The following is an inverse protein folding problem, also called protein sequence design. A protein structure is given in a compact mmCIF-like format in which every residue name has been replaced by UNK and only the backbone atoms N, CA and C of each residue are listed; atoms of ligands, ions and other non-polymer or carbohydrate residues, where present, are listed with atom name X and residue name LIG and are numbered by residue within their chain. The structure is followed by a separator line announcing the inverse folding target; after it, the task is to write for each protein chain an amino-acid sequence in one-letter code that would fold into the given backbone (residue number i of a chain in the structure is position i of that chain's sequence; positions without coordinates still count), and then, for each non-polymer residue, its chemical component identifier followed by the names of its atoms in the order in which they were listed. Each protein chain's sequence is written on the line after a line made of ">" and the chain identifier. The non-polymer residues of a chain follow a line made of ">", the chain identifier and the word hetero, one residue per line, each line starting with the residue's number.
data_IF_136701022462
#
_entry.id   IF_136701022462
#
_cell.length_a   1.000
_cell.length_b   1.000
_cell.length_c   1.000
_cell.angle_alpha   90.00
_cell.angle_beta   90.00
_cell.angle_gamma   90.00
#
_symmetry.space_group_name_H-M   'P 1'
#
loop_
_entity.id
_entity.type
_entity.pdbx_description
1 polymer ?
#
# COMPACT_ATOMS: atom_id res chain seq x y z
N UNK A 1 -13.03 -2.26 -13.61
CA UNK A 1 -12.26 -3.39 -14.01
C UNK A 1 -10.83 -3.31 -14.81
N UNK A 2 -9.97 -3.18 -14.53
CA UNK A 2 -8.78 -2.56 -15.53
C UNK A 2 -8.54 -4.48 -16.04
N UNK A 3 -9.14 -4.92 -16.95
CA UNK A 3 -9.00 -5.97 -17.77
C UNK A 3 -8.24 -5.78 -18.82
N UNK A 4 -7.65 -4.80 -19.19
CA UNK A 4 -6.72 -4.95 -20.07
C UNK A 4 -5.19 -5.07 -19.54
N UNK A 5 -5.27 -5.49 -18.29
CA UNK A 5 -3.70 -5.63 -18.12
C UNK A 5 -3.54 -7.18 -18.13
N UNK A 6 -4.39 -7.80 -17.87
CA UNK A 6 -3.81 -9.31 -17.66
C UNK A 6 -4.40 -10.29 -18.73
N UNK A 7 -5.40 -10.15 -19.27
CA UNK A 7 -6.27 -10.92 -20.59
C UNK A 7 -5.09 -10.09 -20.97
N UNK A 8 -4.25 -10.99 -22.24
CA UNK A 8 -3.83 -10.72 -23.78
C UNK A 8 -5.53 -11.45 -24.55
N UNK A 9 -5.65 -10.10 -24.53
CA UNK A 9 -7.02 -10.65 -25.67
C UNK A 9 -6.51 -10.91 -27.11
N UNK A 10 -5.28 -11.09 -27.49
CA UNK A 10 -4.25 -11.61 -28.58
C UNK A 10 -2.76 -12.07 -28.36
N UNK A 11 -2.59 -13.14 -28.81
CA UNK A 11 -1.30 -13.79 -28.89
C UNK A 11 -0.38 -13.19 -30.14
N UNK A 12 1.00 -12.92 -29.91
CA UNK A 12 1.51 -12.31 -30.83
C UNK A 12 2.40 -13.08 -31.65
N UNK A 13 2.99 -12.99 -32.75
CA UNK A 13 3.39 -13.73 -33.95
C UNK A 13 4.49 -14.59 -33.21
N UNK A 14 5.31 -14.16 -32.31
CA UNK A 14 6.57 -14.76 -31.38
C UNK A 14 6.01 -15.39 -30.34
N UNK A 15 4.67 -15.22 -29.38
CA UNK A 15 4.35 -15.92 -29.04
C UNK A 15 3.42 -17.70 -30.07
N UNK A 16 3.51 -17.52 -30.48
CA UNK A 16 2.93 -18.51 -31.73
C UNK A 16 3.98 -18.97 -32.40
N UNK A 17 4.94 -18.90 -32.40
CA UNK A 17 6.42 -19.65 -32.88
C UNK A 17 6.97 -20.22 -31.18
N UNK A 18 6.79 -19.32 -30.50
CA UNK A 18 7.65 -20.34 -29.07
C UNK A 18 6.08 -21.61 -28.93
N UNK A 19 5.57 -21.25 -28.78
CA UNK A 19 4.46 -22.39 -28.35
C UNK A 19 4.66 -23.89 -29.87
N UNK A 20 4.61 -23.42 -31.09
CA UNK A 20 5.21 -24.32 -32.66
C UNK A 20 6.53 -25.01 -31.42
N UNK A 21 7.37 -24.17 -31.33
CA UNK A 21 8.43 -25.00 -31.07
C UNK A 21 8.98 -25.85 -29.74
N UNK A 22 7.62 -25.55 -29.00
CA UNK A 22 7.20 -26.76 -28.02
C UNK A 22 6.83 -28.21 -28.66
N UNK A 23 6.33 -28.21 -29.47
CA UNK A 23 5.62 -29.13 -30.41
C UNK A 23 4.45 -30.03 -29.62
N UNK A 24 3.23 -29.27 -28.68
CA UNK A 24 2.43 -30.07 -28.06
C UNK A 24 1.18 -29.53 -28.43
N UNK A 25 1.36 -28.61 -29.61
CA UNK A 25 -0.19 -28.16 -29.97
C UNK A 25 -0.26 -28.28 -31.66
N UNK A 26 -1.33 -28.91 -31.90
CA UNK A 26 -1.25 -28.74 -33.49
C UNK A 26 -1.47 -27.41 -34.02
N UNK A 27 -1.26 -27.87 -35.28
CA UNK A 27 -1.01 -26.11 -36.19
C UNK A 27 -2.31 -25.55 -36.25
N UNK A 28 -3.62 -26.28 -36.14
CA UNK A 28 -5.02 -25.86 -36.01
C UNK A 28 -5.00 -24.87 -35.04
N UNK A 29 -4.82 -25.28 -33.87
CA UNK A 29 -4.91 -24.72 -32.64
C UNK A 29 -4.14 -23.04 -32.64
N UNK A 30 -2.77 -23.74 -32.90
CA UNK A 30 -1.68 -22.50 -33.26
C UNK A 30 -2.77 -21.14 -33.85
N UNK A 31 -3.18 -21.69 -35.21
CA UNK A 31 -4.14 -20.74 -35.79
C UNK A 31 -4.90 -20.31 -35.49
N UNK A 32 -6.22 -20.68 -34.54
CA UNK A 32 -7.27 -20.33 -33.36
C UNK A 32 -6.83 -19.31 -32.51
N UNK A 33 -5.58 -19.65 -31.84
CA UNK A 33 -4.51 -18.69 -31.14
C UNK A 33 -4.24 -17.47 -31.94
N UNK A 34 -3.96 -17.49 -33.26
CA UNK A 34 -3.50 -16.34 -33.77
C UNK A 34 -4.31 -15.51 -33.86
N UNK A 35 -5.65 -15.83 -34.39
CA UNK A 35 -7.02 -15.08 -34.30
C UNK A 35 -7.47 -14.90 -33.07
N UNK A 36 -7.23 -15.14 -32.13
CA UNK A 36 -7.65 -15.46 -30.34
C UNK A 36 -8.43 -13.55 -30.16
N UNK A 37 -9.33 -13.50 -29.88
CA UNK A 37 -9.55 -12.11 -28.92
C UNK A 37 -10.87 -12.86 -28.02
N UNK A 38 -11.11 -11.96 -26.93
CA UNK A 38 -12.26 -12.76 -26.06
C UNK A 38 -13.50 -12.08 -26.96
N UNK A 39 -14.65 -12.75 -27.12
CA UNK A 39 -15.78 -12.30 -27.77
C UNK A 39 -17.00 -12.71 -26.59
N UNK A 40 -17.01 -13.20 -25.60
CA UNK A 40 -18.12 -13.45 -24.66
C UNK A 40 -18.50 -11.80 -23.51
N UNK A 41 -19.04 -12.29 -23.14
CA UNK A 41 -19.34 -11.51 -21.68
C UNK A 41 -19.05 -11.91 -20.10
N UNK A 42 -18.69 -10.83 -19.46
CA UNK A 42 -18.03 -10.91 -18.26
C UNK A 42 -19.16 -10.56 -17.21
N UNK A 43 -20.00 -10.89 -16.45
CA UNK A 43 -20.64 -10.74 -15.16
C UNK A 43 -20.00 -10.27 -13.97
N UNK A 44 -19.80 -9.76 -13.32
CA UNK A 44 -19.10 -9.67 -12.10
C UNK A 44 -19.47 -8.50 -11.09
N UNK A 45 -19.44 -8.69 -9.58
CA UNK A 45 -20.14 -8.29 -8.66
C UNK A 45 -19.01 -7.00 -8.31
N UNK A 46 -19.51 -5.71 -8.46
CA UNK A 46 -18.81 -4.65 -8.20
C UNK A 46 -17.54 -4.68 -7.22
N UNK A 47 -16.67 -4.02 -7.75
CA UNK A 47 -15.57 -3.72 -7.17
C UNK A 47 -16.01 -2.87 -5.23
N UNK A 48 -15.16 -3.60 -4.55
CA UNK A 48 -15.27 -2.89 -2.96
C UNK A 48 -16.68 -3.73 -2.29
N UNK A 49 -17.48 -4.53 -2.91
CA UNK A 49 -18.33 -5.19 -2.27
C UNK A 49 -17.76 -6.18 -1.21
N UNK A 50 -17.98 -6.29 0.08
CA UNK A 50 -18.06 -7.48 0.92
C UNK A 50 -19.34 -8.47 -0.02
N UNK A 51 -18.28 -9.63 0.24
CA UNK A 51 -18.75 -11.22 -0.27
C UNK A 51 -18.49 -12.11 0.30
N UNK A 52 -19.58 -13.18 0.61
CA UNK A 52 -19.09 -14.24 1.42
C UNK A 52 -18.91 -15.45 0.79
N UNK A 53 -18.02 -16.88 1.55
CA UNK A 53 -17.91 -17.81 1.19
C UNK A 53 -18.92 -18.72 0.32
N UNK A 54 -18.32 -19.31 -0.79
CA UNK A 54 -19.53 -20.36 -1.10
C UNK A 54 -20.37 -19.11 -2.60
N UNK A 55 -20.44 -17.76 -3.12
CA UNK A 55 -21.28 -16.82 -3.40
C UNK A 55 -19.94 -16.71 -4.74
N UNK A 56 -20.97 -17.02 -6.28
CA UNK A 56 -20.09 -16.53 -7.21
C UNK A 56 -19.52 -15.35 -7.76
N UNK A 57 -18.54 -14.99 -7.75
CA UNK A 57 -18.18 -13.54 -7.89
C UNK A 57 -17.99 -12.87 -8.97
N UNK A 58 -17.87 -14.13 -10.27
CA UNK A 58 -17.99 -13.86 -11.50
C UNK A 58 -18.59 -14.55 -12.55
N UNK A 59 -19.07 -14.34 -13.27
CA UNK A 59 -19.74 -15.42 -14.37
C UNK A 59 -19.12 -15.00 -15.88
N UNK A 60 -18.34 -15.96 -15.96
CA UNK A 60 -17.94 -15.97 -17.61
C UNK A 60 -19.30 -16.34 -18.50
N UNK A 61 -19.73 -16.25 -19.41
CA UNK A 61 -20.06 -16.40 -21.13
C UNK A 61 -20.04 -16.11 -22.38
N UNK A 62 -19.13 -17.44 -22.79
CA UNK A 62 -18.03 -17.37 -24.10
C UNK A 62 -18.28 -18.62 -24.60
N UNK A 63 -17.45 -18.83 -25.68
CA UNK A 63 -17.44 -20.35 -26.60
C UNK A 63 -16.05 -20.91 -25.57
N UNK A 64 -16.78 -22.16 -25.89
CA UNK A 64 -15.64 -23.08 -24.51
C UNK A 64 -14.49 -22.80 -24.60
N UNK A 65 -13.60 -22.53 -25.65
CA UNK A 65 -11.99 -22.67 -25.67
C UNK A 65 -11.78 -21.45 -24.97
N UNK A 66 -12.37 -20.12 -25.27
CA UNK A 66 -12.18 -18.69 -24.74
C UNK A 66 -12.36 -18.36 -23.11
N UNK A 67 -13.68 -19.26 -22.86
CA UNK A 67 -13.69 -19.52 -21.46
C UNK A 67 -12.59 -20.37 -20.71
N UNK A 68 -12.07 -21.05 -21.45
CA UNK A 68 -11.00 -21.90 -20.36
C UNK A 68 -9.42 -21.25 -20.74
N UNK A 69 -9.40 -20.75 -21.96
CA UNK A 69 -8.11 -19.66 -21.75
C UNK A 69 -8.11 -18.66 -20.81
N UNK A 70 -9.27 -17.45 -20.85
CA UNK A 70 -8.74 -16.88 -19.51
C UNK A 70 -9.18 -17.17 -18.30
N UNK A 71 -9.67 -18.21 -17.61
CA UNK A 71 -10.03 -18.87 -16.64
C UNK A 71 -8.57 -18.91 -15.46
N UNK A 72 -7.20 -19.32 -15.98
CA UNK A 72 -5.92 -18.48 -15.00
C UNK A 72 -5.96 -16.95 -14.84
N UNK A 73 -5.40 -16.11 -16.04
CA UNK A 73 -5.74 -14.30 -15.72
C UNK A 73 -6.83 -14.11 -14.92
N UNK A 74 -8.18 -14.76 -14.75
CA UNK A 74 -9.11 -14.14 -13.81
C UNK A 74 -9.09 -14.65 -12.31
N UNK A 75 -8.54 -15.90 -12.42
CA UNK A 75 -8.09 -16.49 -10.94
C UNK A 75 -7.03 -15.49 -10.15
N UNK A 76 -5.64 -15.30 -10.75
CA UNK A 76 -5.26 -14.72 -10.64
C UNK A 76 -5.42 -13.56 -9.89
N UNK A 77 -5.60 -12.68 -10.57
CA UNK A 77 -6.49 -11.30 -10.73
C UNK A 77 -7.76 -11.33 -9.52
N UNK A 78 -8.45 -11.61 -9.43
CA UNK A 78 -9.30 -11.77 -7.83
C UNK A 78 -8.27 -12.34 -6.86
N UNK A 79 -7.81 -13.81 -6.75
CA UNK A 79 -7.11 -13.87 -5.93
C UNK A 79 -6.33 -12.93 -5.27
N UNK A 80 -5.31 -12.42 -6.16
CA UNK A 80 -4.69 -11.54 -5.38
C UNK A 80 -4.87 -10.14 -4.97
N UNK A 81 -5.59 -9.43 -5.94
CA UNK A 81 -6.50 -8.25 -5.10
C UNK A 81 -7.55 -8.19 -3.88
N UNK A 82 -8.37 -9.59 -3.87
CA UNK A 82 -9.31 -9.61 -2.79
C UNK A 82 -8.47 -10.00 -1.36
N UNK A 83 -7.72 -10.88 -1.83
CA UNK A 83 -6.84 -10.97 -0.42
C UNK A 83 -5.96 -9.42 0.42
N UNK A 84 -5.97 -8.93 -0.74
CA UNK A 84 -4.79 -7.78 -0.17
C UNK A 84 -6.17 -6.90 0.24
N UNK A 85 -7.14 -6.56 -0.32
CA UNK A 85 -8.39 -5.31 -0.12
C UNK A 85 -8.88 -5.89 1.10
N UNK A 86 -9.08 -7.41 1.60
CA UNK A 86 -9.43 -8.37 2.71
C UNK A 86 -8.89 -7.72 4.01
N UNK A 87 -7.45 -7.49 3.78
CA UNK A 87 -6.59 -7.34 4.58
C UNK A 87 -6.36 -6.35 5.29
N UNK A 88 -6.43 -5.42 4.10
CA UNK A 88 -6.31 -3.83 3.77
C UNK A 88 -7.54 -3.04 5.08
N UNK A 89 -9.08 -4.08 4.53
CA UNK A 89 -10.06 -3.41 5.66
C UNK A 89 -10.01 -4.08 6.91
N UNK A 90 -9.15 -5.16 7.33
CA UNK A 90 -9.31 -5.88 8.40
C UNK A 90 -8.29 -4.46 9.29
N UNK A 91 -7.14 -4.12 8.82
CA UNK A 91 -6.08 -3.07 9.25
C UNK A 91 -6.97 -1.64 9.44
N UNK A 92 -7.48 -1.36 8.72
CA UNK A 92 -8.53 0.21 8.67
C UNK A 92 -9.39 0.09 9.81
N UNK A 93 -10.17 -0.85 9.83
CA UNK A 93 -10.99 -1.22 11.05
C UNK A 93 -10.48 -1.18 12.17
N UNK A 94 -9.03 -1.75 12.90
CA UNK A 94 -8.31 -2.00 13.58
C UNK A 94 -8.22 -0.56 13.82
N UNK A 95 -7.41 0.49 13.22
CA UNK A 95 -7.04 1.84 13.06
C UNK A 95 -8.20 2.78 13.80
N UNK A 96 -9.88 2.21 13.86
CA UNK A 96 -10.95 3.02 14.46
C UNK A 96 -11.40 4.58 13.91
N UNK A 97 -10.39 4.80 12.65
CA UNK A 97 -10.57 5.90 12.06
C UNK A 97 -9.37 6.26 11.31
N UNK A 98 -8.41 6.65 12.42
CA UNK A 98 -7.19 6.86 12.06
C UNK A 98 -6.78 7.11 10.22
N UNK A 99 -6.33 7.40 9.85
CA UNK A 99 -5.77 7.03 8.05
C UNK A 99 -4.86 5.67 8.23
N UNK A 100 -4.71 4.91 6.93
CA UNK A 100 -4.04 3.85 7.11
C UNK A 100 -3.46 3.96 5.67
N UNK A 101 -2.03 4.60 5.75
CA UNK A 101 -0.91 4.34 3.88
C UNK A 101 -0.49 3.34 3.88
N UNK A 102 -0.25 2.88 2.50
CA UNK A 102 0.06 1.85 2.22
C UNK A 102 1.74 1.58 1.87
N UNK A 103 2.49 1.27 2.52
CA UNK A 103 3.99 0.90 2.35
C UNK A 103 4.86 -0.12 1.99
N UNK A 104 4.01 -0.92 1.12
CA UNK A 104 4.51 -2.31 1.08
C UNK A 104 4.95 -2.56 -0.17
N UNK A 105 5.49 -1.47 -1.00
CA UNK A 105 6.08 -2.45 -2.76
C UNK A 105 7.38 -2.30 -2.42
N UNK A 106 7.90 -2.13 -1.55
CA UNK A 106 9.82 -2.96 -1.37
C UNK A 106 9.33 -3.96 -0.68
N UNK A 107 7.99 -4.78 -0.50
CA UNK A 107 7.85 -6.50 0.03
C UNK A 107 6.60 -6.96 -0.53
N UNK A 108 6.32 -6.07 -1.87
CA UNK A 108 5.20 -7.24 -2.80
C UNK A 108 6.36 -8.25 -3.85
N UNK A 109 5.29 -9.32 -4.01
CA UNK A 109 5.72 -10.45 -4.55
C UNK A 109 5.72 -9.72 -6.65
N UNK A 110 6.88 -9.01 -6.48
CA UNK A 110 6.72 -8.43 -7.82
C UNK A 110 6.41 -7.14 -8.13
N UNK A 111 6.83 -6.45 -9.09
CA UNK A 111 6.57 -4.89 -9.42
C UNK A 111 4.94 -5.21 -9.74
N UNK A 112 4.12 -5.98 -10.45
CA UNK A 112 2.92 -5.50 -10.72
C UNK A 112 1.98 -5.80 -9.39
N UNK A 113 2.30 -6.99 -8.91
CA UNK A 113 1.89 -7.21 -7.44
C UNK A 113 1.68 -6.17 -6.14
N UNK A 114 3.08 -5.18 -6.72
CA UNK A 114 3.14 -3.91 -5.64
C UNK A 114 2.36 -3.02 -5.92
N UNK A 115 1.96 -2.61 -7.64
CA UNK A 115 0.97 -2.15 -7.99
C UNK A 115 -0.31 -1.97 -7.86
N UNK A 116 -0.93 -3.45 -8.34
CA UNK A 116 -2.12 -4.14 -8.13
C UNK A 116 -2.61 -4.37 -6.66
N UNK A 117 -1.66 -4.43 -5.57
CA UNK A 117 -1.84 -4.81 -4.30
C UNK A 117 -1.71 -3.40 -3.73
N UNK A 118 -1.52 -2.39 -4.26
CA UNK A 118 -1.56 -0.89 -3.64
C UNK A 118 -2.59 -0.12 -4.05
N UNK A 119 -3.23 -0.20 -5.11
CA UNK A 119 -4.56 -0.42 -5.78
C UNK A 119 -5.89 -1.04 -4.75
N UNK A 120 -5.64 -2.09 -4.35
CA UNK A 120 -6.39 -3.34 -3.96
C UNK A 120 -6.36 -2.77 -2.08
N UNK A 121 -5.62 -2.01 -1.65
CA UNK A 121 -5.05 -1.29 -0.30
C UNK A 121 -5.97 -0.42 -0.21
N UNK A 122 -6.25 0.58 -1.00
CA UNK A 122 -7.11 1.91 -1.77
C UNK A 122 -8.46 1.21 -1.68
N UNK A 123 -8.84 0.28 -2.36
CA UNK A 123 -10.13 0.18 -2.24
C UNK A 123 -10.35 -1.12 -0.60
N UNK A 124 -9.47 -1.45 -0.30
CA UNK A 124 -9.88 -1.85 0.94
C UNK A 124 -10.12 -0.59 2.23
N UNK A 125 -9.47 0.62 2.12
CA UNK A 125 -9.71 1.62 2.87
C UNK A 125 -8.70 2.45 3.20
N UNK A 126 -7.29 2.15 2.19
CA UNK A 126 -6.20 3.38 2.93
C UNK A 126 -6.10 4.31 1.96
N UNK A 127 -5.88 5.31 2.97
CA UNK A 127 -5.70 6.82 2.35
C UNK A 127 -4.69 7.00 1.00
N UNK A 128 -4.47 6.01 0.81
CA UNK A 128 -3.01 6.22 -0.08
C UNK A 128 -1.68 5.18 -0.32
N UNK A 129 -1.11 5.31 -0.90
CA UNK A 129 -0.15 5.00 -0.86
C UNK A 129 1.41 5.68 -1.44
N UNK A 130 2.21 4.35 -0.86
CA UNK A 130 3.85 5.09 -2.01
C UNK A 130 4.24 4.68 -3.08
N UNK A 131 3.13 4.06 -3.78
CA UNK A 131 3.66 3.81 -5.09
C UNK A 131 3.14 4.51 -6.01
N UNK A 132 3.78 5.43 -6.24
CA UNK A 132 3.60 6.61 -7.44
C UNK A 132 2.96 6.14 -8.97
N UNK A 133 3.30 4.97 -9.43
CA UNK A 133 2.86 4.35 -10.15
C UNK A 133 1.22 4.06 -10.20
N UNK A 134 1.52 3.41 -9.62
CA UNK A 134 -0.25 2.91 -8.82
C UNK A 134 -1.03 3.95 -8.56
N UNK A 135 -0.14 5.51 -7.50
CA UNK A 135 -0.97 6.83 -7.72
C UNK A 135 -1.40 7.43 -8.85
N UNK A 136 -0.53 7.35 -10.21
CA UNK A 136 -0.26 8.29 -11.21
C UNK A 136 -2.04 6.87 -11.92
N UNK A 137 -1.98 5.64 -11.90
CA UNK A 137 -2.45 4.57 -13.01
C UNK A 137 -3.96 5.12 -12.73
N UNK A 138 -4.09 4.92 -11.29
CA UNK A 138 -5.82 4.98 -10.42
C UNK A 138 -6.32 6.41 -9.75
N UNK A 139 -5.43 7.29 -10.01
CA UNK A 139 -5.72 8.68 -9.44
C UNK A 139 -6.27 8.47 -8.29
N UNK A 140 -4.93 7.70 -7.43
CA UNK A 140 -5.21 8.08 -6.11
C UNK A 140 -3.95 8.79 -4.99
N UNK A 141 -4.09 9.24 -3.66
CA UNK A 141 -2.89 9.66 -3.57
C UNK A 141 -1.90 9.02 -3.12
N UNK A 142 -1.13 9.61 -3.63
CA UNK A 142 0.79 9.44 -3.25
C UNK A 142 0.79 10.07 -2.39
N UNK A 143 1.64 9.20 -0.91
CA UNK A 143 1.85 9.47 0.14
C UNK A 143 3.25 9.15 0.69
N UNK A 144 3.84 9.49 1.48
CA UNK A 144 4.90 8.95 1.61
C UNK A 144 5.61 10.19 2.73
N UNK A 145 6.90 9.69 3.49
CA UNK A 145 7.84 10.15 4.04
C UNK A 145 9.20 10.19 4.34
N UNK A 146 10.13 10.70 4.56
CA UNK A 146 11.79 10.21 4.26
C UNK A 146 11.99 9.22 5.00
N UNK A 147 13.39 8.58 4.43
CA UNK A 147 13.87 7.48 4.97
C UNK A 147 15.29 7.85 6.57
N UNK A 148 15.33 6.59 6.97
CA UNK A 148 16.55 6.59 8.12
C UNK A 148 17.68 7.26 6.98
N UNK A 149 18.20 6.87 5.58
CA UNK A 149 19.27 6.71 4.86
C UNK A 149 19.41 8.46 4.74
N UNK A 150 18.10 8.93 4.63
CA UNK A 150 17.97 10.83 4.15
C UNK A 150 19.00 11.43 5.37
N UNK A 151 18.44 11.16 6.57
CA UNK A 151 18.89 11.43 7.99
C UNK A 151 20.59 11.38 7.95
N UNK A 152 20.96 10.12 7.85
CA UNK A 152 22.27 9.52 7.79
C UNK A 152 23.43 10.12 6.81
N UNK A 153 22.53 10.83 5.87
CA UNK A 153 23.08 11.21 4.51
C UNK A 153 23.66 12.49 5.05
N UNK A 154 23.56 13.07 5.81
CA UNK A 154 23.50 14.81 6.65
C UNK A 154 24.82 14.40 7.60
N UNK A 155 25.29 15.63 8.13
CA UNK A 155 26.38 15.03 9.42
C UNK A 155 25.26 15.27 10.98
N UNK A 156 24.27 15.62 10.72
CA UNK A 156 23.84 15.58 11.87
C UNK A 156 22.07 15.86 11.64
N UNK A 157 21.36 15.47 12.76
CA UNK A 157 19.86 15.11 12.15
C UNK A 157 19.13 16.85 12.36
N UNK A 158 19.55 17.38 13.09
CA UNK A 158 18.61 18.43 13.03
C UNK A 158 19.26 19.26 11.44
N UNK A 159 20.01 19.27 11.26
CA UNK A 159 20.08 19.74 9.68
C UNK A 159 19.60 19.22 8.58
N UNK A 160 19.81 17.59 8.87
CA UNK A 160 18.30 16.62 7.75
C UNK A 160 17.07 17.34 7.85
N UNK A 161 16.65 17.23 9.12
CA UNK A 161 15.16 17.99 9.46
C UNK A 161 15.17 19.48 8.73
N UNK A 162 15.65 20.41 8.65
CA UNK A 162 15.81 21.51 8.01
C UNK A 162 15.54 21.30 6.99
N UNK A 163 16.59 20.80 6.25
CA UNK A 163 16.32 20.60 5.42
C UNK A 163 15.18 19.70 4.10
N UNK A 164 14.71 18.84 4.81
CA UNK A 164 13.60 18.43 4.87
C UNK A 164 12.57 19.28 4.61
N UNK A 165 12.15 20.04 5.89
CA UNK A 165 10.95 21.42 6.06
C UNK A 165 11.04 22.64 4.77
N UNK A 166 12.56 22.73 4.20
CA UNK A 166 12.61 22.89 3.41
C UNK A 166 12.14 23.49 2.11
N UNK A 167 12.05 22.02 1.85
CA UNK A 167 11.71 21.11 0.85
C UNK A 167 9.93 20.63 0.81
N UNK A 168 9.62 20.28 2.07
CA UNK A 168 8.00 19.94 1.90
C UNK A 168 7.30 21.20 2.83
N UNK A 169 7.28 22.55 2.10
CA UNK A 169 7.20 23.76 3.73
C UNK A 169 5.31 23.23 3.98
N UNK A 170 4.64 22.81 2.71
CA UNK A 170 3.09 21.86 2.97
C UNK A 170 2.67 20.92 4.41
N UNK A 171 3.96 19.97 4.07
CA UNK A 171 3.72 18.64 5.02
C UNK A 171 4.97 18.17 5.24
N UNK A 172 5.51 18.38 6.68
CA UNK A 172 6.69 18.00 6.63
C UNK A 172 6.12 17.29 8.19
N UNK A 173 6.39 16.02 8.25
CA UNK A 173 6.64 14.44 8.69
C UNK A 173 8.13 14.43 8.73
N UNK A 174 8.66 14.33 10.09
CA UNK A 174 9.87 14.18 10.60
C UNK A 174 10.33 12.86 10.83
N UNK A 175 11.08 11.58 10.47
CA UNK A 175 11.11 10.83 11.20
C UNK A 175 11.87 10.97 12.01
N UNK A 176 11.83 10.49 13.74
CA UNK A 176 12.91 10.98 15.03
C UNK A 176 13.52 9.72 15.54
N UNK A 177 13.54 8.63 14.84
CA UNK A 177 14.16 7.23 15.55
C UNK A 177 15.34 6.90 14.36
N UNK A 178 15.99 7.70 14.12
CA UNK A 178 17.25 7.50 13.61
C UNK A 178 18.02 7.57 14.71
N UNK A 179 18.24 7.67 15.56
CA UNK A 179 19.50 7.53 16.67
C UNK A 179 18.73 7.36 17.76
N UNK A 180 18.34 8.36 18.40
CA UNK A 180 17.65 8.47 20.21
C UNK A 180 16.58 9.14 19.80
N UNK A 181 15.09 8.81 19.78
CA UNK A 181 13.92 9.02 19.82
C UNK A 181 13.33 10.16 20.64
N UNK A 182 14.08 9.98 22.20
CA UNK A 182 13.52 10.71 22.50
C UNK A 182 14.38 12.07 23.59
N UNK A 183 15.96 11.65 23.29
CA UNK A 183 16.92 12.44 23.52
C UNK A 183 17.27 13.00 22.33
N UNK A 184 17.26 13.32 21.23
CA UNK A 184 17.99 13.36 20.29
C UNK A 184 16.64 14.06 18.86
N UNK A 185 16.17 12.96 18.20
CA UNK A 185 14.84 13.00 17.46
C UNK A 185 13.98 14.21 17.64
N UNK A 186 12.75 13.88 18.80
CA UNK A 186 11.55 14.87 18.97
C UNK A 186 11.98 16.12 19.82
N UNK A 187 13.44 16.30 20.38
CA UNK A 187 13.94 17.96 20.50
C UNK A 187 14.61 18.48 19.12
N UNK A 188 15.30 17.30 18.00
CA UNK A 188 14.98 18.22 16.98
C UNK A 188 14.08 18.57 16.35
N UNK A 189 13.14 17.55 15.84
CA UNK A 189 12.00 18.38 15.22
C UNK A 189 11.12 19.63 15.91
N UNK A 190 11.01 19.61 17.37
CA UNK A 190 10.54 20.63 18.16
C UNK A 190 11.31 21.62 17.90
N UNK A 191 12.70 21.87 17.47
CA UNK A 191 13.32 22.67 17.25
C UNK A 191 13.09 23.24 15.91
N UNK A 192 12.77 22.43 15.48
CA UNK A 192 12.80 22.82 13.53
C UNK A 192 11.15 23.41 13.90
N UNK A 193 10.13 22.85 14.09
CA UNK A 193 8.53 23.75 14.47
C UNK A 193 9.33 25.15 15.02
N UNK A 194 9.61 24.97 16.57
CA UNK A 194 10.04 26.36 16.70
C UNK A 194 10.36 27.32 15.64
N UNK A 195 11.37 26.96 14.51
CA UNK A 195 12.11 28.02 13.63
C UNK A 195 11.44 28.45 12.81
N UNK A 196 10.48 27.28 12.26
CA UNK A 196 9.29 27.79 11.15
C UNK A 196 8.35 28.57 11.96
N UNK A 197 8.06 27.97 13.52
CA UNK A 197 7.00 29.38 13.54
C UNK A 197 7.44 30.58 13.88
N UNK A 198 8.38 30.60 14.60
CA UNK A 198 9.40 32.07 14.75
C UNK A 198 9.36 33.10 13.29
N UNK A 199 9.49 31.72 11.76
CA UNK A 199 9.45 32.77 10.81
C UNK A 199 8.16 32.76 10.35
N UNK A 200 6.90 32.66 10.60
CA UNK A 200 5.88 32.22 9.87
C UNK A 200 5.45 31.54 8.83
N UNK A 201 6.21 30.62 9.00
CA UNK A 201 6.72 29.60 7.76
C UNK A 201 5.57 28.18 7.84
N UNK A 202 4.77 27.76 9.32
CA UNK A 202 4.54 26.78 9.73
C UNK A 202 3.88 25.70 8.91
N UNK A 203 3.99 24.39 8.27
CA UNK A 203 2.93 23.63 7.62
C UNK A 203 2.08 23.78 7.53
N UNK A 204 0.81 23.87 6.78
CA UNK A 204 -0.80 22.97 7.08
C UNK A 204 -0.77 21.64 7.92
N UNK A 205 -0.14 21.22 7.33
CA UNK A 205 0.21 19.52 8.28
C UNK A 205 2.06 19.61 8.64
N UNK A 206 2.09 18.74 9.42
CA UNK A 206 3.74 18.37 10.38
C UNK A 206 3.23 17.57 11.62
N UNK A 207 4.85 17.05 11.79
CA UNK A 207 4.62 15.76 12.68
C UNK A 207 5.40 15.23 12.47
N UNK A 208 5.50 14.22 12.87
CA UNK A 208 6.79 13.34 13.40
C UNK A 208 6.29 11.97 13.19
N UNK A 209 7.34 10.89 12.95
CA UNK A 209 7.36 9.53 12.27
C UNK A 209 8.11 8.45 13.51
N UNK A 210 7.38 7.94 13.89
CA UNK A 210 7.91 6.86 14.99
C UNK A 210 8.27 5.34 13.95
N UNK A 211 9.18 4.46 14.13
CA UNK A 211 9.55 3.34 13.32
C UNK A 211 9.97 2.56 13.39
N UNK A 212 9.98 2.25 14.92
CA UNK A 212 10.71 1.27 15.73
C UNK A 212 10.48 1.58 17.12
N UNK A 213 11.20 0.65 18.05
CA UNK A 213 11.02 0.57 19.66
C UNK A 213 9.74 0.47 20.53
N UNK A 214 9.20 0.76 21.48
CA UNK A 214 7.88 0.94 22.12
C UNK A 214 7.32 1.80 21.03
N UNK A 215 6.58 1.28 20.30
CA UNK A 215 5.21 2.35 19.96
C UNK A 215 4.40 3.03 20.91
N UNK A 216 4.01 2.15 21.85
CA UNK A 216 3.15 2.98 22.75
C UNK A 216 3.46 3.45 23.34
N UNK A 217 4.54 3.38 24.40
CA UNK A 217 5.36 4.37 24.83
C UNK A 217 6.19 5.36 24.68
N UNK A 218 7.03 5.27 23.26
CA UNK A 218 7.53 6.18 22.40
C UNK A 218 6.53 7.43 21.99
N UNK A 219 5.02 6.62 21.57
CA UNK A 219 4.51 8.36 20.98
C UNK A 219 3.37 8.99 22.29
N UNK A 220 3.42 8.21 23.25
CA UNK A 220 2.91 8.85 24.65
C UNK A 220 4.23 9.93 25.46
N UNK A 221 5.30 9.48 24.68
CA UNK A 221 6.10 10.70 25.42
C UNK A 221 6.16 11.52 24.38
N UNK A 222 6.78 11.57 23.08
CA UNK A 222 6.51 12.28 22.17
C UNK A 222 5.56 13.36 22.18
N UNK A 223 4.13 12.68 22.29
CA UNK A 223 2.90 13.45 22.56
C UNK A 223 3.28 14.66 23.43
N UNK A 224 3.39 14.04 24.73
CA UNK A 224 3.81 14.97 25.61
C UNK A 224 4.84 15.89 25.40
N UNK A 225 6.32 15.72 24.87
CA UNK A 225 7.03 16.47 24.61
C UNK A 225 6.56 17.50 23.61
N UNK A 226 5.30 17.61 22.23
CA UNK A 226 5.52 18.40 21.69
C UNK A 226 4.47 19.33 22.18
N UNK A 227 3.31 18.79 22.88
CA UNK A 227 2.42 19.34 23.88
C UNK A 227 3.10 20.84 24.74
N UNK A 228 3.87 19.92 25.49
CA UNK A 228 4.77 20.43 26.17
C UNK A 228 5.78 22.16 25.72
N UNK A 229 5.56 21.75 24.58
CA UNK A 229 6.40 22.80 23.46
C UNK A 229 5.51 23.60 22.96
N UNK A 230 4.26 23.45 23.38
CA UNK A 230 3.34 24.34 22.69
C UNK A 230 3.10 23.70 20.71
N UNK A 231 3.15 23.16 20.61
CA UNK A 231 2.53 21.56 19.64
C UNK A 231 1.59 20.43 19.11
N UNK A 232 0.47 21.37 20.08
CA UNK A 232 -0.44 19.89 20.08
C UNK A 232 -0.60 19.28 19.07
N UNK A 233 -1.26 20.26 17.77
CA UNK A 233 -1.21 19.97 16.31
C UNK A 233 -0.67 19.39 15.56
N UNK A 234 0.58 18.87 15.93
CA UNK A 234 1.15 18.07 15.78
C UNK A 234 1.33 16.68 15.64
N UNK A 235 0.98 16.03 13.75
CA UNK A 235 0.57 14.64 13.79
C UNK A 235 1.70 13.57 14.11
N UNK A 236 1.65 12.41 14.98
CA UNK A 236 2.51 11.15 15.28
C UNK A 236 2.01 10.10 14.40
N UNK A 237 2.67 9.99 13.08
CA UNK A 237 2.50 8.49 12.31
C UNK A 237 3.31 7.75 12.82
N UNK A 238 2.82 6.24 13.44
CA UNK A 238 3.69 4.90 13.30
C UNK A 238 3.69 4.32 12.05
N UNK A 239 4.90 3.50 11.69
CA UNK A 239 5.05 2.65 11.06
C UNK A 239 5.73 1.29 11.61
N UNK A 240 6.56 -0.03 11.40
CA UNK A 240 7.23 -0.71 11.46
C UNK A 240 6.53 -1.93 10.69
N UNK A 241 6.63 -3.15 11.51
CA UNK A 241 5.92 -4.27 11.13
C UNK A 241 4.72 -4.29 11.29
N UNK A 242 3.30 -3.21 11.18
CA UNK A 242 2.11 -3.61 11.86
C UNK A 242 1.02 -4.08 11.12
N UNK A 243 0.20 -4.68 11.47
CA UNK A 243 -0.90 -5.24 11.00
C UNK A 243 -1.98 -4.84 12.19
N UNK A 244 -3.54 -5.30 11.75
CA UNK A 244 -4.25 -4.96 12.54
C UNK A 244 -4.64 -5.36 14.48
N UNK A 245 -3.80 -6.48 14.38
CA UNK A 245 -3.58 -6.88 15.95
C UNK A 245 -2.53 -5.81 16.74
N UNK A 246 -1.61 -5.56 16.13
CA UNK A 246 -0.70 -4.57 16.75
C UNK A 246 -1.06 -3.22 17.07
N UNK A 247 -1.86 -3.10 15.73
CA UNK A 247 -2.55 -1.67 15.95
C UNK A 247 -3.49 -1.40 17.27
N UNK A 248 -4.37 -2.71 17.00
CA UNK A 248 -5.93 -2.56 18.01
C UNK A 248 -5.22 -3.08 19.52
N UNK A 249 -3.86 -3.62 19.81
CA UNK A 249 -3.06 -3.45 20.72
C UNK A 249 -2.26 -2.03 21.33
N UNK A 250 -1.53 -1.87 20.54
CA UNK A 250 -1.69 -0.02 20.44
C UNK A 250 -2.23 1.22 21.22
N UNK A 251 -3.44 0.81 20.22
CA UNK A 251 -4.36 1.79 20.42
C UNK A 251 -4.89 1.25 21.87
N UNK A 252 -5.17 0.34 22.46
CA UNK A 252 -5.61 -0.61 23.67
C UNK A 252 -4.80 0.27 24.53
N UNK A 253 -3.37 0.01 24.72
CA UNK A 253 -2.46 0.81 25.37
C UNK A 253 -2.27 1.94 25.34
N UNK A 254 -3.75 2.88 25.04
CA UNK A 254 -3.33 4.58 24.79
C UNK A 254 -2.37 4.88 23.99
N UNK A 255 -1.77 4.50 23.24
CA UNK A 255 -1.31 4.84 22.15
C UNK A 255 -1.48 6.36 21.35
N UNK A 256 -0.76 7.35 21.38
CA UNK A 256 -0.90 8.71 20.59
C UNK A 256 -0.48 8.56 19.22
N UNK A 257 -1.10 7.99 17.96
CA UNK A 257 -0.88 7.98 16.83
C UNK A 257 -2.17 8.32 15.63
N UNK A 258 -1.42 9.46 15.26
CA UNK A 258 -3.09 9.80 14.36
C UNK A 258 -2.91 9.08 12.98
N UNK A 259 -2.11 8.62 12.42
CA UNK A 259 -2.10 7.88 11.50
C UNK A 259 -0.87 6.71 11.20
N UNK A 260 -0.81 5.76 10.53
CA UNK A 260 -0.41 4.73 10.01
C UNK A 260 0.05 4.17 9.22
N UNK A 261 1.34 4.02 8.81
CA UNK A 261 1.77 3.52 8.02
C UNK A 261 1.92 1.76 7.58
N UNK A 262 1.60 1.15 6.88
CA UNK A 262 1.62 -0.51 6.59
C UNK A 262 2.03 -0.91 5.71
N UNK A 263 3.13 -1.52 5.60
CA UNK A 263 3.75 -1.76 4.71
C UNK A 263 3.72 -3.99 4.73
N UNK A 264 4.65 -4.43 4.99
CA UNK A 264 5.04 -6.47 4.45
C UNK A 264 3.72 -7.11 4.90
N UNK A 265 2.88 -6.55 5.54
CA UNK A 265 2.01 -7.72 6.48
C UNK A 265 0.78 -7.21 5.94
N UNK A 266 0.39 -5.85 5.04
CA UNK A 266 -0.73 -5.87 4.09
C UNK A 266 -0.36 -6.47 2.75
N UNK A 267 0.51 -5.85 2.30
CA UNK A 267 1.20 -5.80 1.03
C UNK A 267 1.49 -7.88 0.52
N UNK A 268 1.49 -8.90 1.50
CA UNK A 268 1.59 -9.85 1.20
C UNK A 268 0.60 -10.97 1.73
N UNK A 269 -0.55 -9.79 2.37
CA UNK A 269 -1.83 -10.67 3.08
C UNK A 269 -1.72 -11.89 4.23
N UNK A 270 -0.45 -11.34 5.01
CA UNK A 270 0.19 -11.98 5.63
C UNK A 270 -0.53 -12.70 7.03
N UNK A 271 -0.35 -13.71 6.91
CA UNK A 271 -1.18 -15.05 7.38
C UNK A 271 -2.77 -15.68 6.70
N UNK A 272 -2.93 -15.29 5.29
CA UNK A 272 -3.95 -15.49 4.76
C UNK A 272 -3.33 -15.10 3.31
N UNK A 273 -1.85 -16.00 2.83
CA UNK A 273 -0.97 -15.62 1.38
C UNK A 273 -1.93 -16.00 0.33
N UNK A 274 -2.72 -17.21 0.57
CA UNK A 274 -3.85 -17.67 -0.40
C UNK A 274 -5.61 -17.77 -0.27
N UNK A 275 -5.97 -17.47 -1.82
CA UNK A 275 -6.98 -17.42 -1.88
C UNK A 275 -7.89 -18.81 -2.47
N UNK A 276 -9.22 -19.39 -2.07
CA UNK A 276 -9.40 -20.53 -2.18
C UNK A 276 -10.61 -20.49 -3.71
N UNK A 277 -10.16 -19.44 -4.41
CA UNK A 277 -11.04 -19.40 -5.80
C UNK A 277 -11.02 -20.43 -6.67
N UNK A 278 -12.15 -20.82 -7.09
CA UNK A 278 -12.54 -21.86 -8.04
C UNK A 278 -13.14 -21.48 -9.35
N UNK A 279 -12.95 -21.90 -10.55
CA UNK A 279 -13.34 -21.70 -12.02
C UNK A 279 -14.00 -22.71 -12.37
N UNK A 280 -15.59 -22.85 -12.68
CA UNK A 280 -16.07 -24.06 -13.09
C UNK A 280 -16.93 -23.64 -14.28
#
# INVERSE_FOLDING_TARGET
>A
VGSEMCIRDSFSPDDIDYLRSLHIFNDDFLEYLRGFHFTGDIYAIPEGTVVFPREPLLKVVAPIMEAQLVETAILNMINHQSLIATKASRVVYAAKGDGIMEFGLRRAQGPDAGTFGARAAVIGGCIGTSNVICAKEYDVPALGTHAHSWIMSYGDELTAFRKYAELYPNNTTLLVDTYDTLRSGVPNAIRVFEELSEQNRMPKKYGIRLDSGDLAYLSKKARKMLDDAGFPDAEICASSDLDEYLIDSLLSQGACIDSWGVGTNLITSKNTPAFGGVYK
#
